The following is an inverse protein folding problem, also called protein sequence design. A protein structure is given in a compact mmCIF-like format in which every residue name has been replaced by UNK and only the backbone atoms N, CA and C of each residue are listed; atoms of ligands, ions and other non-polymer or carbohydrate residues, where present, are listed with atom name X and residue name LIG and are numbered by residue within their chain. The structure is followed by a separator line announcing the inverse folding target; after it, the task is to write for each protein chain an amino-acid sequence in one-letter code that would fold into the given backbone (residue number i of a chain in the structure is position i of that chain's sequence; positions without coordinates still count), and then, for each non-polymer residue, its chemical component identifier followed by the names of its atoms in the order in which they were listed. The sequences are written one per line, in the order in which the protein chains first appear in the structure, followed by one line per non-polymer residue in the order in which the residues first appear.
data_IF_883899355366
#
_entry.id   IF_883899355366
#
_cell.length_a   1.000
_cell.length_b   1.000
_cell.length_c   1.000
_cell.angle_alpha   90.00
_cell.angle_beta   90.00
_cell.angle_gamma   90.00
#
_symmetry.space_group_name_H-M   'P 1'
#
loop_
_entity.id
_entity.type
_entity.pdbx_description
1 polymer ?
#
# COMPACT_ATOMS: atom_id res chain seq x y z
N UNK A 1 -30.58 -27.53 10.51
CA UNK A 1 -29.56 -27.30 9.74
C UNK A 1 -29.36 -26.19 8.66
N UNK A 2 -30.07 -25.09 8.84
CA UNK A 2 -29.60 -23.95 8.23
C UNK A 2 -28.34 -22.83 8.51
N UNK A 3 -28.08 -23.09 9.60
CA UNK A 3 -27.09 -22.60 10.86
C UNK A 3 -25.47 -22.20 10.65
N UNK A 4 -25.26 -23.52 10.23
CA UNK A 4 -23.54 -23.63 9.81
C UNK A 4 -23.17 -23.24 8.50
N UNK A 5 -23.83 -22.68 7.63
CA UNK A 5 -24.00 -22.25 6.39
C UNK A 5 -23.95 -20.63 5.96
N UNK A 6 -24.48 -19.90 6.90
CA UNK A 6 -23.70 -18.47 7.41
C UNK A 6 -22.36 -18.16 7.96
N UNK A 7 -22.16 -19.23 8.72
CA UNK A 7 -20.82 -18.36 9.37
C UNK A 7 -19.60 -18.75 8.44
N UNK A 8 -20.16 -19.52 7.67
CA UNK A 8 -18.62 -20.10 6.62
C UNK A 8 -18.13 -18.93 5.43
N UNK A 9 -19.74 -18.16 5.53
CA UNK A 9 -19.22 -16.75 4.45
C UNK A 9 -18.62 -15.78 5.42
N UNK A 10 -18.53 -15.37 6.49
CA UNK A 10 -17.68 -14.38 7.07
C UNK A 10 -16.41 -14.66 7.22
N UNK A 11 -16.13 -15.91 7.17
CA UNK A 11 -14.66 -15.76 7.15
C UNK A 11 -13.73 -15.10 5.86
N UNK A 12 -13.88 -14.82 4.78
CA UNK A 12 -13.65 -14.39 4.21
C UNK A 12 -13.12 -12.94 3.62
N UNK A 13 -13.74 -11.98 4.44
CA UNK A 13 -13.71 -10.31 4.70
C UNK A 13 -12.34 -10.17 4.60
N UNK A 14 -11.30 -10.73 5.34
CA UNK A 14 -10.00 -9.97 5.01
C UNK A 14 -9.94 -9.31 4.40
N UNK A 15 -9.84 -7.91 4.79
CA UNK A 15 -10.26 -6.33 4.06
C UNK A 15 -9.24 -6.11 2.49
N UNK A 16 -10.19 -6.12 1.49
CA UNK A 16 -9.30 -6.23 -0.05
C UNK A 16 -7.87 -4.84 -0.33
N UNK A 17 -7.66 -4.42 1.31
CA UNK A 17 -6.15 -3.47 1.57
C UNK A 17 -5.17 -4.54 0.85
N UNK A 18 -4.08 -3.80 0.58
CA UNK A 18 -2.88 -4.30 0.83
C UNK A 18 -2.28 -4.77 1.47
N UNK A 19 -1.77 -6.33 1.87
CA UNK A 19 -0.93 -6.66 3.21
C UNK A 19 0.50 -6.08 3.14
N UNK A 20 1.07 -6.29 4.09
CA UNK A 20 2.54 -6.28 4.16
C UNK A 20 3.07 -7.60 3.91
N UNK A 21 3.74 -7.55 2.88
CA UNK A 21 4.26 -8.98 2.08
C UNK A 21 5.09 -8.61 0.90
N UNK A 22 5.96 -9.10 0.95
CA UNK A 22 6.89 -9.00 -0.72
C UNK A 22 5.95 -8.12 -1.55
N UNK A 23 6.63 -7.54 -2.65
CA UNK A 23 5.83 -6.91 -3.86
C UNK A 23 5.95 -8.08 -4.69
N UNK A 24 4.32 -7.85 -5.16
CA UNK A 24 3.42 -8.44 -5.86
C UNK A 24 2.86 -7.50 -6.37
N UNK A 25 2.05 -8.48 -7.55
CA UNK A 25 0.55 -7.71 -8.78
C UNK A 25 -0.14 -6.73 -7.89
N UNK A 26 -0.76 -7.06 -6.89
CA UNK A 26 -1.44 -6.57 -6.38
C UNK A 26 -1.20 -5.75 -5.06
N UNK A 27 0.41 -4.87 -5.33
CA UNK A 27 1.04 -4.54 -4.35
C UNK A 27 2.29 -5.10 -3.24
N UNK A 28 2.59 -4.25 -2.44
CA UNK A 28 3.24 -4.91 -1.30
C UNK A 28 4.51 -4.03 -1.11
N UNK A 29 5.37 -4.59 -0.44
CA UNK A 29 7.13 -3.85 0.06
C UNK A 29 7.90 -4.39 -0.60
N UNK A 30 8.99 -3.77 -1.08
CA UNK A 30 10.17 -4.62 -1.84
C UNK A 30 11.50 -3.42 -0.80
N UNK A 31 12.84 -4.49 -0.61
CA UNK A 31 13.99 -3.44 -0.14
C UNK A 31 14.96 -4.23 -1.23
N UNK A 32 15.37 -3.06 -2.36
CA UNK A 32 16.62 -3.18 -2.75
C UNK A 32 17.81 -2.23 -2.38
N UNK A 33 19.34 -3.05 -2.31
CA UNK A 33 20.13 -2.27 -2.26
C UNK A 33 21.20 -1.46 -3.35
N UNK A 34 21.45 -0.33 -3.07
CA UNK A 34 21.80 0.52 -3.83
C UNK A 34 23.16 0.59 -4.44
N UNK A 35 23.55 0.69 -2.83
CA UNK A 35 25.15 0.93 -1.95
C UNK A 35 25.16 -0.09 -1.22
N UNK A 36 26.54 -0.17 -0.67
CA UNK A 36 27.16 -1.04 0.37
C UNK A 36 26.56 -0.73 1.82
N UNK A 37 25.88 0.75 1.80
CA UNK A 37 25.21 1.19 2.98
C UNK A 37 24.07 1.79 2.92
N UNK A 38 23.05 2.09 1.88
CA UNK A 38 22.25 2.30 0.88
C UNK A 38 20.93 1.57 0.24
N UNK A 39 20.03 1.10 0.62
CA UNK A 39 18.87 0.82 0.55
C UNK A 39 17.55 1.28 -0.41
N UNK A 40 17.34 1.58 -1.53
CA UNK A 40 15.86 1.90 -1.91
C UNK A 40 14.37 0.41 -1.00
N UNK A 41 13.51 1.50 -0.50
CA UNK A 41 12.61 0.69 0.02
C UNK A 41 11.25 1.21 -0.92
N UNK A 42 10.34 0.32 -1.72
CA UNK A 42 9.32 0.66 -1.54
C UNK A 42 7.95 -0.01 -1.28
N UNK A 43 7.19 1.00 -1.00
CA UNK A 43 5.92 0.16 -0.93
C UNK A 43 4.81 0.80 -1.82
N UNK A 44 3.85 -0.51 -1.97
CA UNK A 44 2.90 -0.43 -3.06
C UNK A 44 1.43 -0.68 -2.60
N UNK A 45 0.06 0.14 -2.38
CA UNK A 45 -0.89 -0.18 -2.06
C UNK A 45 -1.88 -0.19 -3.06
N UNK A 46 -2.98 -0.96 -2.90
CA UNK A 46 -3.90 -0.96 -3.75
C UNK A 46 -4.86 0.59 -3.59
N UNK A 47 -5.80 0.42 -4.21
CA UNK A 47 -7.13 1.32 -4.18
C UNK A 47 -8.09 1.68 -3.05
N UNK A 48 -7.36 0.31 -2.06
CA UNK A 48 -8.36 -0.03 -0.64
C UNK A 48 -7.11 0.29 0.50
N UNK A 49 -5.92 0.14 0.04
CA UNK A 49 -4.84 0.36 1.12
C UNK A 49 -4.81 2.21 1.61
N UNK A 50 -4.83 2.99 2.75
CA UNK A 50 -4.72 3.97 2.94
C UNK A 50 -2.99 4.74 2.52
N UNK A 51 -2.55 5.60 2.45
CA UNK A 51 -1.53 6.30 2.38
C UNK A 51 -0.89 6.36 3.86
N UNK A 52 -1.30 6.09 4.56
CA UNK A 52 -0.74 5.92 6.26
C UNK A 52 -0.13 4.46 6.12
N UNK A 53 -0.99 3.36 5.86
CA UNK A 53 -0.53 2.27 5.64
C UNK A 53 0.46 1.80 4.73
N UNK A 54 0.81 2.72 3.58
CA UNK A 54 2.06 2.76 2.61
C UNK A 54 3.12 3.34 3.20
N UNK A 55 3.20 4.43 4.34
CA UNK A 55 4.03 4.95 4.83
C UNK A 55 4.48 4.02 6.25
N UNK A 56 3.90 3.59 6.97
CA UNK A 56 4.15 2.28 8.09
C UNK A 56 4.59 1.71 6.87
N UNK A 57 4.60 0.83 6.20
CA UNK A 57 5.03 -0.38 5.66
C UNK A 57 6.23 0.02 5.16
N UNK A 58 6.64 1.09 4.52
CA UNK A 58 8.13 1.70 4.04
C UNK A 58 9.06 1.82 5.53
N UNK A 59 8.12 2.00 6.85
CA UNK A 59 9.62 2.39 7.51
C UNK A 59 9.09 0.69 8.62
N UNK A 60 8.81 0.11 8.53
CA UNK A 60 8.79 -1.23 8.85
C UNK A 60 9.70 -2.24 7.90
N UNK A 61 9.88 -2.06 6.58
CA UNK A 61 11.04 -3.00 5.74
C UNK A 61 12.09 -1.92 5.77
N UNK A 62 12.05 -0.77 6.02
CA UNK A 62 13.21 -0.38 6.00
C UNK A 62 14.24 -0.68 7.57
N UNK A 63 12.86 -0.83 8.40
CA UNK A 63 13.92 -1.52 9.54
C UNK A 63 14.15 -2.82 10.05
N UNK A 64 13.26 -3.79 9.16
CA UNK A 64 13.76 -4.94 9.07
C UNK A 64 15.36 -5.40 7.89
N UNK A 65 14.98 -4.30 7.15
CA UNK A 65 16.49 -4.10 6.32
C UNK A 65 17.43 -3.84 6.42
N UNK A 66 17.62 -2.74 7.73
CA UNK A 66 18.43 -2.25 8.30
C UNK A 66 18.94 -3.30 9.84
N UNK A 67 18.31 -3.96 9.98
CA UNK A 67 18.51 -5.41 11.37
C UNK A 67 18.96 -6.40 10.43
N UNK A 68 18.59 -6.88 9.17
CA UNK A 68 19.04 -7.75 8.22
C UNK A 68 20.23 -7.33 7.58
N UNK A 69 20.91 -5.98 7.43
CA UNK A 69 21.98 -5.75 6.76
C UNK A 69 23.42 -5.69 8.26
N UNK A 70 22.83 -5.84 9.58
CA UNK A 70 23.58 -5.53 10.35
C UNK A 70 23.51 -4.71 11.49
N UNK A 71 22.86 -3.43 11.32
CA UNK A 71 22.82 -2.18 11.75
C UNK A 71 21.58 -2.06 12.59
N UNK A 72 21.55 -0.93 13.66
CA UNK A 72 21.35 -0.61 14.26
C UNK A 72 20.02 0.65 14.42
N UNK A 73 20.57 1.55 13.59
CA UNK A 73 19.81 2.65 13.19
C UNK A 73 19.71 3.18 11.16
N UNK A 74 19.03 3.34 11.07
CA UNK A 74 19.07 3.76 9.73
C UNK A 74 18.64 5.40 9.82
N UNK A 75 18.98 5.87 8.69
CA UNK A 75 18.57 7.69 8.13
C UNK A 75 17.91 7.52 7.01
N UNK A 76 16.96 8.60 7.19
CA UNK A 76 16.15 8.74 5.44
C UNK A 76 16.95 9.73 5.29
N UNK A 77 17.44 9.32 3.67
CA UNK A 77 18.21 10.25 3.13
C UNK A 77 17.12 10.99 1.95
N UNK A 78 15.83 10.46 1.20
CA UNK A 78 15.53 11.12 0.48
C UNK A 78 13.78 10.05 0.38
N UNK A 79 12.89 10.63 0.17
CA UNK A 79 11.38 10.05 0.09
C UNK A 79 10.73 10.79 -1.03
N UNK A 80 9.70 9.94 -1.83
CA UNK A 80 9.27 10.50 -3.19
C UNK A 80 8.04 9.85 -3.10
N UNK A 81 6.87 10.72 -3.62
CA UNK A 81 5.42 9.82 -3.57
C UNK A 81 5.62 9.12 -5.21
N UNK A 82 4.92 8.05 -4.74
CA UNK A 82 5.35 6.93 -6.32
C UNK A 82 3.48 6.68 -6.45
N UNK A 83 2.30 7.32 -5.94
CA UNK A 83 1.14 7.12 -6.00
C UNK A 83 0.47 7.03 -7.49
N UNK A 84 -0.41 6.53 -7.56
CA UNK A 84 -0.82 5.80 -9.18
C UNK A 84 -2.03 6.18 -9.15
N UNK A 85 -2.67 7.14 -10.65
CA UNK A 85 -3.93 7.54 -10.33
C UNK A 85 -4.50 6.99 -12.14
N UNK A 86 -5.30 6.04 -11.72
CA UNK A 86 -6.23 5.59 -12.66
C UNK A 86 -7.44 5.89 -13.28
N UNK A 87 -7.93 6.47 -14.39
CA UNK A 87 -9.15 6.85 -14.89
C UNK A 87 -10.04 5.92 -15.42
N UNK A 88 -11.10 5.31 -15.07
CA UNK A 88 -12.15 4.68 -15.49
C UNK A 88 -13.06 5.68 -15.97
N UNK A 89 -12.73 5.44 -17.29
CA UNK A 89 -14.53 5.70 -18.09
C UNK A 89 -15.73 5.06 -18.72
N UNK A 90 -16.87 4.85 -17.67
CA UNK A 90 -18.20 3.93 -17.98
C UNK A 90 -18.77 5.00 -19.41
N UNK A 91 -18.79 4.26 -20.65
CA UNK A 91 -19.40 5.59 -21.81
C UNK A 91 -21.07 5.09 -21.55
N UNK A 92 -21.37 6.16 -21.72
CA UNK A 92 -23.03 6.12 -21.52
C UNK A 92 -23.71 6.02 -22.78
N UNK A 93 -25.02 5.57 -22.82
CA UNK A 93 -25.83 4.98 -23.69
C UNK A 93 -27.39 5.28 -23.98
N UNK A 94 -27.39 5.86 -25.29
CA UNK A 94 -28.91 6.54 -25.23
C UNK A 94 -29.68 5.20 -26.46
N UNK A 95 -31.08 4.95 -26.17
CA UNK A 95 -31.67 3.98 -26.71
C UNK A 95 -32.78 4.75 -26.82
N UNK A 96 -33.68 4.62 -28.22
CA UNK A 96 -34.42 5.52 -28.84
C UNK A 96 -35.15 4.63 -29.36
N UNK A 97 -36.65 4.17 -28.57
CA UNK A 97 -37.66 3.09 -29.18
C UNK A 97 -39.31 3.65 -29.62
N UNK A 98 -39.29 3.66 -30.57
CA UNK A 98 -40.90 4.15 -31.26
C UNK A 98 -42.09 3.03 -30.78
N UNK A 99 -42.97 3.63 -30.49
CA UNK A 99 -44.48 2.96 -30.42
C UNK A 99 -45.60 4.08 -30.92
N UNK A 100 -46.02 3.37 -32.54
CA UNK A 100 -46.73 4.60 -33.16
C UNK A 100 -45.96 5.34 -33.72
N UNK A 101 -46.34 6.22 -33.80
CA UNK A 101 -45.85 7.61 -33.52
C UNK A 101 -45.23 8.62 -32.56
N UNK A 102 -45.00 7.97 -31.12
CA UNK A 102 -43.85 8.67 -30.31
C UNK A 102 -42.60 7.86 -30.22
N UNK A 103 -42.10 8.72 -30.02
CA UNK A 103 -40.34 7.92 -29.72
C UNK A 103 -40.10 8.14 -28.43
N UNK A 104 -39.49 7.28 -27.97
CA UNK A 104 -39.56 7.29 -26.39
C UNK A 104 -37.20 7.34 -26.11
N UNK A 105 -36.79 8.11 -25.90
CA UNK A 105 -35.55 7.81 -25.61
C UNK A 105 -35.22 7.56 -24.44
N UNK A 106 -34.28 6.66 -23.89
CA UNK A 106 -34.03 5.72 -22.32
C UNK A 106 -32.37 6.62 -22.56
N UNK A 107 -32.10 7.29 -21.69
CA UNK A 107 -30.12 7.54 -21.71
C UNK A 107 -30.06 7.48 -20.64
N UNK A 108 -28.64 6.55 -20.25
CA UNK A 108 -27.57 6.54 -19.11
C UNK A 108 -26.57 7.38 -19.39
N UNK A 109 -26.35 8.08 -18.68
CA UNK A 109 -25.15 8.91 -18.65
C UNK A 109 -23.61 8.36 -18.20
N UNK A 110 -23.15 8.78 -19.41
CA UNK A 110 -21.54 8.26 -18.91
C UNK A 110 -20.68 8.81 -17.67
N UNK A 111 -19.52 8.29 -16.95
CA UNK A 111 -19.24 8.54 -15.70
C UNK A 111 -18.03 8.40 -16.30
N UNK A 112 -17.28 9.28 -15.09
CA UNK A 112 -15.75 9.21 -14.70
C UNK A 112 -15.37 8.78 -13.48
N UNK A 113 -14.76 7.89 -13.17
CA UNK A 113 -14.38 7.69 -12.16
C UNK A 113 -12.77 7.53 -11.66
N UNK A 114 -12.07 7.97 -10.73
CA UNK A 114 -10.62 7.97 -10.40
C UNK A 114 -9.94 7.65 -9.69
N UNK A 115 -9.18 6.60 -9.61
CA UNK A 115 -8.80 5.70 -8.58
C UNK A 115 -7.33 6.12 -8.12
N UNK A 116 -6.85 6.44 -7.02
CA UNK A 116 -5.33 6.61 -6.67
C UNK A 116 -5.07 5.31 -5.44
N UNK A 117 -4.15 4.80 -5.97
CA UNK A 117 -3.32 3.44 -5.28
C UNK A 117 -1.86 4.25 -5.02
N UNK A 118 -1.70 4.46 -3.52
CA UNK A 118 -0.96 4.54 -3.07
C UNK A 118 0.06 4.34 -3.12
N UNK A 119 1.40 4.64 -2.81
CA UNK A 119 2.79 4.31 -3.28
C UNK A 119 3.94 5.33 -2.80
N UNK A 120 5.25 5.12 -2.13
CA UNK A 120 5.51 5.46 -1.60
C UNK A 120 7.21 5.23 -2.16
N UNK A 121 8.18 5.99 -2.38
CA UNK A 121 10.04 5.15 -2.53
C UNK A 121 10.70 5.79 -1.73
N UNK A 122 11.88 4.94 -0.34
CA UNK A 122 12.62 5.51 -0.19
C UNK A 122 13.63 5.39 0.24
N UNK A 123 14.41 6.31 0.33
CA UNK A 123 15.92 5.57 -0.10
C UNK A 123 16.67 5.95 1.68
N UNK A 124 17.38 4.87 2.36
CA UNK A 124 17.85 4.65 3.58
C UNK A 124 19.10 4.31 3.59
N UNK A 125 19.97 5.08 4.60
CA UNK A 125 21.30 5.00 4.45
C UNK A 125 21.31 3.86 6.13
N UNK A 126 21.72 2.35 5.95
CA UNK A 126 21.93 2.11 7.44
C UNK A 126 23.09 2.16 8.27
N UNK A 127 23.06 2.45 9.87
CA UNK A 127 24.23 3.10 10.38
C UNK A 127 24.60 1.90 11.27
N UNK A 128 25.60 1.84 11.96
CA UNK A 128 26.07 0.70 13.16
C UNK A 128 25.87 1.67 14.42
N UNK A 129 25.02 2.07 15.07
CA UNK A 129 25.57 2.72 15.98
C UNK A 129 25.54 2.17 17.66
N UNK A 130 26.59 2.77 18.50
CA UNK A 130 26.55 2.40 20.02
C UNK A 130 25.39 2.05 20.36
N UNK A 131 24.93 1.04 21.01
CA UNK A 131 24.40 1.46 22.18
C UNK A 131 23.93 2.68 23.11
N UNK A 132 22.87 3.23 23.16
CA UNK A 132 22.73 4.60 23.54
C UNK A 132 23.21 5.94 22.79
N UNK A 133 24.05 5.93 21.79
CA UNK A 133 24.14 7.03 20.81
C UNK A 133 22.96 7.45 19.99
N UNK A 134 22.16 8.76 21.20
CA UNK A 134 20.94 9.11 20.15
C UNK A 134 21.72 10.64 18.68
N UNK A 135 21.52 10.29 17.60
CA UNK A 135 22.04 10.76 16.88
C UNK A 135 20.37 11.53 16.40
N UNK A 136 19.99 12.99 16.07
CA UNK A 136 19.33 13.68 15.43
C UNK A 136 19.07 12.92 13.68
N UNK A 137 17.51 13.02 14.28
CA UNK A 137 17.91 12.76 12.43
C UNK A 137 17.85 11.07 11.96
N UNK A 138 18.02 10.16 13.12
CA UNK A 138 17.88 8.74 12.58
C UNK A 138 16.78 8.34 13.60
N UNK A 139 16.39 6.93 12.85
CA UNK A 139 15.43 5.83 13.57
C UNK A 139 16.08 4.44 14.14
N UNK A 140 15.52 4.57 15.11
CA UNK A 140 16.02 2.97 15.74
C UNK A 140 15.04 1.87 14.77
N UNK A 141 15.64 0.67 14.41
CA UNK A 141 15.23 -0.17 13.83
C UNK A 141 13.85 -0.75 14.68
N UNK A 142 14.91 -1.29 15.65
CA UNK A 142 14.38 -2.00 16.54
C UNK A 142 12.87 -1.36 17.39
N UNK A 143 13.02 -0.31 17.87
CA UNK A 143 11.84 0.74 18.23
C UNK A 143 10.49 0.72 17.00
N UNK A 144 11.42 1.15 15.69
CA UNK A 144 10.08 1.32 14.24
C UNK A 144 9.68 -0.19 14.48
N UNK A 145 10.49 -1.49 14.66
CA UNK A 145 9.56 -2.79 14.63
C UNK A 145 8.86 -3.05 15.90
N UNK A 146 9.37 -2.33 16.83
CA UNK A 146 8.26 -2.62 18.14
C UNK A 146 6.89 -1.67 17.91
N UNK A 147 6.96 -0.56 17.55
CA UNK A 147 5.66 0.68 17.63
C UNK A 147 4.86 0.26 15.86
N UNK A 148 5.88 0.03 15.56
CA UNK A 148 4.91 0.20 14.04
C UNK A 148 4.30 -1.69 13.56
N UNK A 149 5.21 -2.41 13.63
CA UNK A 149 5.12 -3.55 13.45
C UNK A 149 3.55 -4.53 14.42
N UNK A 150 3.03 -4.11 15.27
CA UNK A 150 1.55 -4.42 15.21
C UNK A 150 0.90 -3.39 14.50
N UNK A 151 0.87 -2.55 13.85
CA UNK A 151 0.00 -1.82 13.24
C UNK A 151 -0.51 -2.20 11.88
N UNK A 152 0.90 -3.14 11.20
CA UNK A 152 0.80 -3.64 10.07
C UNK A 152 0.32 -4.69 9.82
N UNK A 153 -0.68 -5.29 8.93
CA UNK A 153 -1.53 -6.05 8.74
C UNK A 153 -0.70 -7.10 7.90
N UNK A 154 -0.22 -8.38 8.45
CA UNK A 154 -0.02 -9.14 7.45
C UNK A 154 -0.90 -10.79 7.14
N UNK A 155 0.21 -11.61 5.95
CA UNK A 155 -0.84 -12.88 5.42
C UNK A 155 -0.70 -13.69 6.71
N UNK A 156 -2.37 -14.05 6.80
CA UNK A 156 -2.85 -15.49 7.81
C UNK A 156 -2.11 -16.45 7.52
#
# INVERSE_FOLDING_TARGET
MHILGIVALAVTLGGCATKYQEMGFTGGVAAQQITADTWRIQSRGNAYTGASTVQDYVLLKAAETTQAAGGTHFQIISAADASRASTLVTPGSSTTTFVGNQAFTNTTPGSVDTVIKPGQDVYIRVLKLPPGAAAQGVYSAAEIIQFTGPRVQRPS
#
